data_IF_018251459892
#
_entry.id   IF_018251459892
#
_cell.length_a   1.000
_cell.length_b   1.000
_cell.length_c   1.000
_cell.angle_alpha   90.00
_cell.angle_beta   90.00
_cell.angle_gamma   90.00
#
_symmetry.space_group_name_H-M   'P 1'
#
loop_
_entity.id
_entity.type
_entity.pdbx_description
1 polymer ?
#
# COMPACT_ATOMS: atom_id res chain seq x y z
N UNK A 1 0.92 -75.12 -3.79
CA UNK A 1 1.30 -73.85 -3.56
C UNK A 1 2.52 -72.97 -4.34
N UNK A 2 2.22 -72.08 -5.13
CA UNK A 2 3.38 -71.75 -6.51
C UNK A 2 3.92 -70.69 -6.14
N UNK A 3 5.54 -70.75 -5.47
CA UNK A 3 6.16 -69.95 -5.19
C UNK A 3 6.16 -68.32 -5.56
N UNK A 4 5.45 -68.32 -6.61
CA UNK A 4 4.79 -67.08 -7.52
C UNK A 4 3.68 -66.31 -6.41
N UNK A 5 2.98 -66.65 -5.95
CA UNK A 5 1.55 -66.32 -5.37
C UNK A 5 1.77 -65.13 -3.87
N UNK A 6 2.76 -65.71 -3.36
CA UNK A 6 3.53 -65.37 -1.90
C UNK A 6 4.18 -64.09 -1.72
N UNK A 7 4.67 -63.95 -3.13
CA UNK A 7 5.50 -62.87 -3.67
C UNK A 7 4.80 -61.31 -3.95
N UNK A 8 3.76 -61.64 -5.08
CA UNK A 8 2.69 -61.18 -4.61
C UNK A 8 1.72 -60.16 -3.62
N UNK A 9 1.26 -61.39 -2.52
CA UNK A 9 0.36 -60.98 -1.37
C UNK A 9 1.77 -60.17 -0.72
N UNK A 10 2.67 -60.27 -0.13
CA UNK A 10 3.75 -59.49 0.22
C UNK A 10 3.93 -58.17 -0.41
N UNK A 11 3.93 -57.52 -1.56
CA UNK A 11 4.19 -56.64 -2.10
C UNK A 11 2.78 -55.34 -2.04
N UNK A 12 1.60 -56.48 -1.83
CA UNK A 12 0.71 -55.91 -2.43
C UNK A 12 0.26 -55.14 -0.68
N UNK A 13 0.77 -55.63 0.73
CA UNK A 13 -0.01 -55.15 2.01
C UNK A 13 1.37 -54.37 2.10
N UNK A 14 2.49 -53.98 1.36
CA UNK A 14 3.95 -53.23 1.69
C UNK A 14 3.10 -51.99 1.09
N UNK A 15 2.24 -51.96 0.03
CA UNK A 15 2.00 -50.72 -0.93
C UNK A 15 0.54 -50.14 0.23
N UNK A 16 -0.01 -50.88 0.43
CA UNK A 16 -1.37 -50.43 1.56
C UNK A 16 -0.71 -50.02 2.95
N UNK A 17 0.23 -50.53 3.25
CA UNK A 17 0.98 -49.63 4.27
C UNK A 17 1.33 -48.46 4.15
N UNK A 18 2.01 -48.60 3.07
CA UNK A 18 2.50 -47.39 2.67
C UNK A 18 1.85 -45.93 2.24
N UNK A 19 0.38 -46.17 2.12
CA UNK A 19 -0.47 -45.29 1.34
C UNK A 19 -1.34 -45.00 2.79
N UNK A 20 -1.65 -45.68 3.87
CA UNK A 20 -2.30 -45.58 5.39
C UNK A 20 -1.40 -44.96 5.74
N UNK A 21 0.19 -45.08 5.84
CA UNK A 21 1.05 -44.33 6.26
C UNK A 21 0.96 -42.64 5.75
N UNK A 22 0.65 -42.85 4.45
CA UNK A 22 1.08 -40.84 3.97
C UNK A 22 -0.15 -40.62 4.19
N UNK A 23 -1.14 -41.27 4.32
CA UNK A 23 -3.02 -40.77 4.39
C UNK A 23 -3.23 -40.15 6.35
N UNK A 24 -2.24 -40.87 6.80
CA UNK A 24 -2.20 -40.72 8.23
C UNK A 24 -1.57 -39.13 8.32
N UNK A 25 -0.49 -39.14 7.80
CA UNK A 25 0.52 -38.22 7.83
C UNK A 25 -0.40 -36.70 7.14
N UNK A 26 -1.06 -36.90 6.35
CA UNK A 26 -2.07 -35.97 5.45
C UNK A 26 -3.00 -35.06 6.24
N UNK A 27 -3.67 -36.70 7.17
CA UNK A 27 -4.51 -36.12 8.27
C UNK A 27 -4.10 -35.18 9.37
N UNK A 28 -2.85 -35.37 9.92
CA UNK A 28 -1.82 -35.16 10.69
C UNK A 28 -1.97 -33.15 10.28
N UNK A 29 -1.03 -33.36 9.34
CA UNK A 29 -1.00 -32.23 8.77
C UNK A 29 -2.31 -31.24 8.53
N UNK A 30 -3.35 -32.01 8.20
CA UNK A 30 -4.61 -31.07 7.81
C UNK A 30 -4.77 -30.71 9.26
N UNK A 31 -4.96 -31.32 10.41
CA UNK A 31 -5.50 -31.03 12.01
C UNK A 31 -4.42 -29.89 12.43
N UNK A 32 -3.23 -30.00 12.02
CA UNK A 32 -2.45 -29.22 13.04
C UNK A 32 -2.50 -27.55 12.03
N UNK A 33 -3.32 -27.88 10.19
CA UNK A 33 -3.56 -26.45 9.71
C UNK A 33 -4.87 -25.84 10.44
N UNK A 34 -5.65 -26.96 10.56
CA UNK A 34 -7.01 -26.54 11.04
C UNK A 34 -6.67 -25.90 12.36
N UNK A 35 -6.43 -26.52 13.50
CA UNK A 35 -5.47 -25.85 14.64
C UNK A 35 -5.30 -24.82 14.49
N UNK A 36 -4.11 -24.53 13.93
CA UNK A 36 -3.44 -23.14 13.35
C UNK A 36 -4.74 -21.97 13.22
N UNK A 37 -5.52 -22.34 12.12
CA UNK A 37 -6.60 -21.50 11.44
C UNK A 37 -7.72 -21.24 12.49
N UNK A 38 -8.00 -22.15 13.09
CA UNK A 38 -9.12 -21.85 14.53
C UNK A 38 -8.03 -20.92 15.62
N UNK A 39 -7.06 -20.83 15.89
CA UNK A 39 -6.31 -20.01 16.71
C UNK A 39 -6.48 -18.56 16.28
N UNK A 40 -6.64 -18.59 14.77
CA UNK A 40 -6.05 -16.92 14.35
C UNK A 40 -7.54 -16.72 13.99
N UNK A 41 -8.49 -17.20 14.10
CA UNK A 41 -10.29 -17.01 14.11
C UNK A 41 -10.94 -16.69 15.29
N UNK A 42 -10.42 -17.17 16.79
CA UNK A 42 -10.74 -17.09 17.51
C UNK A 42 -10.52 -15.54 18.56
N UNK A 43 -9.53 -14.66 17.86
CA UNK A 43 -9.29 -13.43 18.55
C UNK A 43 -10.67 -12.92 18.67
N UNK A 44 -11.62 -12.94 19.80
CA UNK A 44 -12.81 -12.13 20.16
C UNK A 44 -12.42 -10.63 19.78
N UNK A 45 -13.78 -10.27 19.50
CA UNK A 45 -13.94 -8.32 19.24
C UNK A 45 -13.93 -7.93 20.57
N UNK A 46 -12.37 -7.40 21.21
CA UNK A 46 -12.45 -6.88 22.41
C UNK A 46 -12.37 -5.14 22.33
N UNK A 47 -13.34 -4.45 22.26
CA UNK A 47 -13.66 -3.10 22.02
C UNK A 47 -11.87 -2.66 22.53
N UNK A 48 -11.54 -2.05 21.80
CA UNK A 48 -10.09 -1.16 22.26
C UNK A 48 -10.55 -0.42 23.25
N UNK A 49 -9.73 -0.41 24.63
CA UNK A 49 -10.10 0.67 25.51
C UNK A 49 -9.22 1.82 25.12
N UNK A 50 -9.99 2.99 24.63
CA UNK A 50 -8.78 4.38 24.30
C UNK A 50 -8.48 4.76 25.53
N UNK A 51 -7.31 4.35 25.65
CA UNK A 51 -5.97 5.15 26.29
C UNK A 51 -4.81 5.38 25.46
N UNK A 52 -4.94 6.22 24.82
CA UNK A 52 -3.50 7.25 24.10
C UNK A 52 -3.42 8.42 25.06
N UNK A 53 -2.47 7.80 26.24
CA UNK A 53 -1.34 8.80 26.35
C UNK A 53 -1.18 9.72 25.91
N UNK A 54 -1.67 11.35 25.88
CA UNK A 54 -1.10 12.62 25.05
C UNK A 54 0.27 12.77 25.32
N UNK A 55 1.00 12.41 23.78
CA UNK A 55 2.29 12.90 24.20
C UNK A 55 2.56 13.98 22.91
N UNK A 56 1.18 14.78 22.24
CA UNK A 56 2.23 15.71 21.79
C UNK A 56 1.30 17.05 21.37
N UNK A 57 1.53 17.98 21.55
CA UNK A 57 1.14 19.31 21.58
C UNK A 57 0.62 20.03 20.52
N UNK A 58 -0.49 20.16 20.15
CA UNK A 58 -1.45 21.07 19.71
C UNK A 58 -1.38 21.46 17.86
N UNK A 59 -1.14 20.33 17.24
CA UNK A 59 -0.80 20.52 15.72
C UNK A 59 -1.87 19.85 14.67
N UNK A 60 -2.07 18.54 15.80
CA UNK A 60 -2.71 17.37 14.83
C UNK A 60 -3.93 18.09 14.64
N UNK A 61 -4.31 17.49 13.24
CA UNK A 61 -5.92 17.25 12.88
C UNK A 61 -6.59 15.86 13.65
N UNK A 62 -7.33 16.31 14.86
CA UNK A 62 -7.57 15.49 15.62
C UNK A 62 -8.70 14.55 15.18
N UNK A 63 -8.42 13.55 14.02
CA UNK A 63 -9.52 12.62 14.02
C UNK A 63 -10.13 12.23 14.92
N UNK A 64 -9.90 11.81 16.08
CA UNK A 64 -10.63 11.30 17.24
C UNK A 64 -11.49 12.35 17.58
N UNK A 65 -12.27 13.52 17.38
CA UNK A 65 -13.49 14.14 17.16
C UNK A 65 -14.44 13.50 16.55
N UNK A 66 -14.72 12.69 15.31
CA UNK A 66 -15.29 12.46 14.38
C UNK A 66 -16.97 11.49 15.23
N UNK A 67 -16.33 11.12 16.78
CA UNK A 67 -17.19 9.71 16.85
C UNK A 67 -18.24 10.72 17.95
N UNK A 68 -18.41 12.08 18.10
CA UNK A 68 -19.08 12.68 19.01
C UNK A 68 -20.55 13.06 18.47
N UNK A 69 -21.13 13.61 17.75
CA UNK A 69 -22.08 14.02 17.38
C UNK A 69 -23.09 13.43 16.07
N UNK A 70 -23.28 12.57 16.14
CA UNK A 70 -24.85 11.92 15.66
C UNK A 70 -25.90 11.83 16.47
N UNK A 71 -26.23 13.30 16.08
CA UNK A 71 -28.02 13.21 16.47
C UNK A 71 -28.61 12.03 15.94
N UNK A 72 -29.60 11.06 16.22
CA UNK A 72 -30.34 10.51 15.97
C UNK A 72 -31.38 11.19 14.78
N UNK A 73 -31.29 11.04 13.55
CA UNK A 73 -32.20 11.42 12.57
C UNK A 73 -33.16 9.91 12.41
N UNK A 74 -34.44 10.15 12.72
CA UNK A 74 -35.58 9.32 12.28
C UNK A 74 -35.45 9.00 10.78
N UNK A 75 -35.51 8.03 10.21
CA UNK A 75 -35.39 7.95 8.51
C UNK A 75 -36.52 8.54 8.02
N UNK A 76 -36.07 8.74 6.45
CA UNK A 76 -36.88 8.42 5.49
C UNK A 76 -36.43 7.87 4.78
N UNK A 77 -37.43 7.08 3.79
CA UNK A 77 -37.04 5.59 3.23
C UNK A 77 -36.93 6.36 1.77
N UNK A 78 -35.03 5.88 1.47
CA UNK A 78 -34.73 5.53 0.18
C UNK A 78 -33.31 4.92 0.31
N UNK A 79 -32.58 4.52 -0.25
CA UNK A 79 -31.34 3.92 -0.43
C UNK A 79 -30.08 4.99 -0.23
N UNK A 80 -30.01 5.21 1.21
CA UNK A 80 -29.19 6.94 1.17
C UNK A 80 -27.56 6.35 0.11
N UNK A 81 -27.79 6.58 -0.75
CA UNK A 81 -26.24 6.79 -1.84
C UNK A 81 -25.47 7.76 -0.91
N UNK A 82 -24.97 7.14 -0.14
CA UNK A 82 -23.72 8.44 0.51
C UNK A 82 -22.39 8.12 -0.48
N UNK A 83 -22.76 9.84 -1.33
CA UNK A 83 -21.66 10.30 -2.24
C UNK A 83 -20.47 10.79 -1.55
N UNK A 84 -19.74 10.00 -1.63
CA UNK A 84 -18.20 9.56 -0.86
C UNK A 84 -17.40 10.13 -1.60
N UNK A 85 -17.10 11.74 -1.06
CA UNK A 85 -16.02 12.62 -1.84
C UNK A 85 -16.15 12.79 -3.68
N UNK A 86 -17.57 12.71 -4.00
CA UNK A 86 -17.67 12.93 -5.78
C UNK A 86 -17.73 14.25 -6.10
N UNK A 87 -16.78 14.35 -7.05
CA UNK A 87 -16.64 15.74 -7.50
C UNK A 87 -16.51 16.63 -6.64
N UNK A 88 -15.45 16.48 -5.54
CA UNK A 88 -15.13 17.58 -4.99
C UNK A 88 -13.30 17.45 -5.50
N UNK A 89 -12.81 18.73 -5.27
CA UNK A 89 -10.98 18.65 -5.58
C UNK A 89 -10.65 18.86 -3.98
N UNK A 90 -9.24 18.36 -4.17
CA UNK A 90 -8.49 18.21 -3.04
C UNK A 90 -8.23 20.08 -2.66
N UNK A 91 -8.10 19.67 -1.59
CA UNK A 91 -8.44 21.04 -0.65
C UNK A 91 -7.00 21.77 -0.49
N UNK A 92 -6.68 22.77 -0.80
CA UNK A 92 -5.51 23.87 -1.24
C UNK A 92 -4.45 23.64 0.30
N UNK A 93 -3.30 23.28 -0.67
CA UNK A 93 -2.19 23.21 0.28
C UNK A 93 -1.26 24.12 0.31
N UNK A 94 -0.34 24.30 1.67
CA UNK A 94 0.75 24.99 1.85
C UNK A 94 1.75 24.45 2.72
N UNK A 95 1.66 23.36 3.48
CA UNK A 95 2.70 22.90 3.89
C UNK A 95 1.91 21.16 4.75
N UNK A 96 2.64 20.44 4.87
CA UNK A 96 2.02 19.05 5.54
C UNK A 96 2.46 19.06 6.77
N UNK A 97 1.41 18.80 7.83
CA UNK A 97 1.30 18.13 8.99
C UNK A 97 1.43 16.86 9.31
N UNK A 98 2.31 16.26 10.36
CA UNK A 98 1.88 14.82 11.15
C UNK A 98 0.37 14.31 11.11
N UNK A 99 0.72 13.69 10.55
CA UNK A 99 -0.69 12.89 11.12
C UNK A 99 -0.68 11.94 12.07
N UNK A 100 0.09 10.53 12.02
CA UNK A 100 0.57 9.45 13.05
C UNK A 100 1.74 8.83 12.22
N UNK A 101 2.68 8.48 13.37
CA UNK A 101 3.52 7.67 13.11
C UNK A 101 3.30 5.98 13.87
N UNK A 102 3.56 5.00 13.18
CA UNK A 102 3.47 3.51 14.18
C UNK A 102 4.72 3.16 15.34
N UNK A 103 5.83 3.52 14.96
CA UNK A 103 7.12 3.49 15.72
C UNK A 103 7.12 1.29 15.64
N UNK A 104 6.34 0.66 14.59
CA UNK A 104 6.71 -0.56 14.46
C UNK A 104 8.02 -1.42 15.15
N UNK A 105 9.02 -0.85 14.43
CA UNK A 105 10.40 -1.09 14.47
C UNK A 105 10.89 -1.05 15.91
N UNK A 106 11.15 0.32 16.43
CA UNK A 106 10.97 0.89 17.68
C UNK A 106 10.36 -0.17 19.07
N UNK A 107 9.06 -0.61 18.45
CA UNK A 107 8.67 -1.09 19.44
C UNK A 107 9.00 -2.82 19.30
N UNK A 108 9.11 -3.19 18.15
CA UNK A 108 9.48 -4.40 18.36
C UNK A 108 10.87 -4.81 18.76
N UNK A 109 11.26 -3.78 18.94
CA UNK A 109 12.90 -4.05 20.15
C UNK A 109 12.22 -4.96 21.45
N UNK A 110 11.00 -4.23 21.66
CA UNK A 110 10.66 -4.67 23.24
C UNK A 110 9.39 -5.70 23.29
N UNK A 111 8.51 -5.79 21.81
CA UNK A 111 7.09 -6.35 21.72
C UNK A 111 7.07 -7.16 20.71
N UNK A 112 6.04 -7.95 20.46
CA UNK A 112 5.30 -8.70 19.52
C UNK A 112 5.01 -7.61 18.48
N UNK A 113 6.01 -7.47 17.25
CA UNK A 113 5.70 -6.63 16.48
C UNK A 113 5.86 -7.53 14.95
N UNK A 114 5.42 -7.59 14.20
CA UNK A 114 5.16 -7.94 12.99
C UNK A 114 6.45 -7.36 11.62
N UNK A 115 7.06 -8.44 11.00
CA UNK A 115 7.83 -8.24 10.13
C UNK A 115 6.59 -7.85 8.86
N UNK A 116 7.16 -6.77 8.63
CA UNK A 116 5.92 -6.60 7.37
C UNK A 116 6.99 -5.31 6.23
N UNK A 117 6.37 -5.49 5.20
CA UNK A 117 6.70 -4.01 4.07
C UNK A 117 5.68 -3.87 3.59
N UNK A 118 5.50 -3.12 2.60
CA UNK A 118 4.30 -2.09 1.71
C UNK A 118 3.22 -1.78 2.86
N UNK A 119 3.47 -1.02 3.96
CA UNK A 119 2.49 -0.06 4.67
C UNK A 119 2.17 0.64 3.69
N UNK A 120 0.36 0.86 4.03
CA UNK A 120 -0.04 1.82 3.53
C UNK A 120 -1.27 2.03 3.98
N UNK A 121 -2.24 3.48 3.96
CA UNK A 121 -3.11 3.94 4.72
C UNK A 121 -4.61 4.19 3.64
N UNK A 122 -5.44 3.93 4.32
CA UNK A 122 -6.70 4.05 3.78
C UNK A 122 -7.38 4.24 4.96
N UNK A 123 -9.05 5.37 4.43
CA UNK A 123 -9.69 5.62 5.53
C UNK A 123 -11.23 5.35 5.17
N UNK A 124 -11.90 5.15 5.80
CA UNK A 124 -13.29 5.05 5.68
C UNK A 124 -14.31 5.99 6.40
N UNK A 125 -15.17 6.18 6.30
CA UNK A 125 -16.27 7.53 7.00
C UNK A 125 -15.68 7.54 8.82
N UNK A 126 -15.20 6.42 9.08
CA UNK A 126 -15.39 5.99 10.79
C UNK A 126 -13.78 5.73 11.24
N UNK A 127 -12.72 5.45 10.28
CA UNK A 127 -11.64 5.52 11.18
C UNK A 127 -10.36 5.24 9.35
N UNK A 128 -9.05 5.47 10.10
CA UNK A 128 -7.86 4.98 9.26
C UNK A 128 -7.41 4.05 9.19
N UNK A 129 -6.86 3.23 8.86
CA UNK A 129 -6.50 1.65 8.92
C UNK A 129 -5.45 1.91 8.15
N UNK A 130 -3.73 0.85 9.11
CA UNK A 130 -2.85 0.75 8.37
C UNK A 130 -3.06 -0.53 7.64
N UNK A 131 -2.78 -0.83 6.42
CA UNK A 131 -2.98 -2.09 5.90
C UNK A 131 -1.25 -2.24 5.14
N UNK A 132 -1.04 -3.69 5.31
CA UNK A 132 0.48 -4.17 5.25
C UNK A 132 0.40 -5.30 4.92
N UNK A 133 1.98 -6.04 4.28
CA UNK A 133 2.09 -7.21 3.73
C UNK A 133 3.47 -7.66 5.08
N UNK A 134 2.85 -8.88 5.56
CA UNK A 134 3.61 -9.69 6.68
C UNK A 134 3.71 -11.61 5.84
N UNK A 135 4.98 -11.82 6.33
CA UNK A 135 5.18 -13.32 6.16
C UNK A 135 4.84 -13.87 7.34
N UNK A 136 4.04 -13.38 8.56
CA UNK A 136 3.89 -13.48 9.52
C UNK A 136 4.83 -13.84 10.68
N UNK A 137 6.50 -13.69 10.35
CA UNK A 137 7.24 -13.35 11.25
C UNK A 137 6.73 -11.81 12.23
N UNK A 138 7.60 -12.03 13.36
CA UNK A 138 7.87 -11.22 14.32
C UNK A 138 9.50 -11.11 14.55
N UNK A 139 9.06 -9.61 14.46
CA UNK A 139 10.69 -8.70 14.35
C UNK A 139 11.57 -9.45 15.47
N UNK A 140 11.55 -9.73 16.48
CA UNK A 140 12.32 -10.44 17.76
C UNK A 140 12.50 -11.68 17.67
N UNK A 141 11.72 -12.46 16.77
CA UNK A 141 12.05 -14.11 16.52
C UNK A 141 12.80 -14.48 15.24
N UNK A 142 13.42 -16.07 15.27
CA UNK A 142 13.77 -16.41 14.35
C UNK A 142 13.37 -16.71 12.92
N UNK A 143 12.36 -16.88 12.64
CA UNK A 143 11.64 -16.88 11.83
C UNK A 143 11.59 -15.36 10.94
N UNK A 144 11.49 -14.34 11.64
CA UNK A 144 12.10 -13.21 10.61
C UNK A 144 13.35 -13.79 9.45
N UNK A 145 14.47 -14.03 9.49
CA UNK A 145 15.67 -14.27 9.10
C UNK A 145 14.81 -14.59 7.45
N UNK A 146 15.28 -13.83 6.63
CA UNK A 146 15.04 -14.09 5.47
C UNK A 146 13.79 -13.50 4.94
N UNK A 147 13.13 -12.68 5.41
CA UNK A 147 11.65 -11.65 5.25
C UNK A 147 12.20 -10.64 4.13
N UNK A 148 13.39 -10.33 3.70
CA UNK A 148 13.33 -9.76 2.39
C UNK A 148 13.25 -10.54 1.07
N UNK A 149 12.14 -11.47 1.04
CA UNK A 149 11.82 -11.83 -0.52
C UNK A 149 10.19 -11.31 -0.40
N UNK A 150 10.23 -10.35 -2.01
CA UNK A 150 8.90 -9.39 -1.92
C UNK A 150 7.60 -10.51 -2.26
N UNK A 151 7.85 -12.02 -3.13
CA UNK A 151 6.59 -12.76 -2.88
C UNK A 151 7.00 -14.11 -2.07
N UNK A 152 6.06 -14.77 -1.71
CA UNK A 152 6.01 -16.32 -0.86
C UNK A 152 4.32 -16.45 -1.01
N UNK A 153 4.45 -17.99 -0.57
CA UNK A 153 2.83 -18.00 -0.34
C UNK A 153 2.34 -17.79 0.92
N UNK A 154 3.02 -17.67 1.90
CA UNK A 154 3.07 -16.86 3.24
C UNK A 154 2.57 -15.68 3.14
N UNK A 155 3.00 -14.87 2.19
CA UNK A 155 2.34 -13.45 2.27
C UNK A 155 1.02 -12.94 2.40
N UNK A 156 0.89 -12.04 3.64
CA UNK A 156 -0.46 -11.76 3.87
C UNK A 156 -0.81 -10.51 4.08
N UNK A 157 -1.79 -9.71 3.57
CA UNK A 157 -2.27 -8.65 3.72
C UNK A 157 -3.04 -8.48 5.02
N UNK A 158 -2.57 -7.24 5.93
CA UNK A 158 -3.37 -6.97 7.58
C UNK A 158 -3.81 -5.93 7.22
N UNK A 159 -4.50 -5.22 8.63
CA UNK A 159 -4.65 -4.01 8.75
C UNK A 159 -4.63 -3.78 10.44
N UNK A 160 -4.04 -2.86 10.92
CA UNK A 160 -4.06 -2.55 12.33
C UNK A 160 -4.63 -0.76 12.04
N UNK A 161 -5.33 -0.79 13.28
CA UNK A 161 -5.42 1.09 13.24
C UNK A 161 -4.33 1.99 13.12
N UNK A 162 -5.18 3.12 13.00
CA UNK A 162 -3.80 4.19 12.08
C UNK A 162 -2.62 4.39 13.40
N UNK A 163 -1.76 4.34 13.03
CA UNK A 163 -0.67 5.02 14.19
C UNK A 163 -0.37 4.12 15.49
N UNK A 164 -0.59 3.12 15.32
CA UNK A 164 -0.42 1.37 16.45
C UNK A 164 0.81 0.94 15.54
N UNK A 165 1.66 0.02 16.59
CA UNK A 165 2.32 -0.99 15.70
C UNK A 165 1.79 -2.06 15.00
N UNK A 166 2.23 -2.64 13.99
CA UNK A 166 1.18 -3.81 13.50
C UNK A 166 1.77 -4.95 14.40
N UNK A 167 0.57 -5.53 15.69
CA UNK A 167 0.80 -6.79 16.28
C UNK A 167 -0.09 -7.69 15.93
N UNK A 168 -0.09 -8.50 16.13
CA UNK A 168 -1.12 -10.10 16.04
C UNK A 168 -2.17 -9.83 16.79
N UNK A 169 -1.78 -8.69 18.26
CA UNK A 169 -3.13 -8.40 19.22
C UNK A 169 -4.09 -7.47 18.70
N UNK A 170 -3.58 -6.24 17.45
CA UNK A 170 -4.28 -5.50 16.97
C UNK A 170 -4.69 -5.77 15.23
N UNK A 171 -3.78 -6.71 14.61
CA UNK A 171 -4.23 -6.62 13.21
C UNK A 171 -5.21 -7.43 12.78
N UNK A 172 -5.83 -7.51 12.02
CA UNK A 172 -7.21 -8.73 11.48
C UNK A 172 -6.25 -8.55 10.04
N UNK A 173 -6.61 -10.14 9.89
CA UNK A 173 -6.47 -10.51 8.16
C UNK A 173 -7.13 -10.07 7.16
N UNK A 174 -6.88 -9.72 6.36
CA UNK A 174 -7.22 -9.32 5.08
C UNK A 174 -7.36 -10.66 4.17
N UNK A 175 -6.16 -11.00 3.48
CA UNK A 175 -6.17 -11.46 2.57
C UNK A 175 -4.99 -12.03 2.46
N UNK A 176 -4.59 -13.78 1.88
CA UNK A 176 -3.47 -13.80 1.40
C UNK A 176 -3.38 -13.51 0.29
N UNK A 177 -1.59 -12.51 0.51
CA UNK A 177 -1.32 -11.41 -0.80
C UNK A 177 0.49 -11.31 -0.87
N UNK A 178 0.69 -10.84 -1.91
CA UNK A 178 2.09 -10.59 -2.02
C UNK A 178 2.32 -9.07 -2.67
N UNK A 179 0.67 -8.79 -3.46
CA UNK A 179 0.46 -7.16 -3.66
C UNK A 179 -0.99 -7.08 -3.27
N UNK A 180 -1.60 -5.61 -3.07
CA UNK A 180 -2.45 -5.22 -2.85
C UNK A 180 -2.84 -3.64 -2.71
N UNK A 181 -3.85 -3.68 -2.60
CA UNK A 181 -4.49 -2.93 -2.68
C UNK A 181 -5.58 -2.76 -1.55
N UNK A 182 -6.68 -1.74 -1.06
CA UNK A 182 -7.45 -1.64 -0.40
C UNK A 182 -8.05 -0.03 -0.45
N UNK A 183 -9.32 -0.02 -0.09
CA UNK A 183 -10.35 1.65 -0.03
C UNK A 183 -11.86 1.32 0.91
N UNK A 184 -11.88 2.34 0.97
CA UNK A 184 -13.53 1.98 1.41
C UNK A 184 -14.65 3.35 0.62
N UNK A 185 -15.36 2.83 0.08
CA UNK A 185 -17.20 3.27 -0.41
C UNK A 185 -17.53 4.40 0.57
N UNK A 186 -16.95 4.39 1.89
CA UNK A 186 -17.73 5.15 2.87
C UNK A 186 -17.82 3.76 3.89
N UNK A 187 -18.77 3.48 4.03
CA UNK A 187 -19.31 2.36 4.65
C UNK A 187 -18.59 1.38 4.95
N UNK A 188 -18.24 0.91 3.76
CA UNK A 188 -17.73 -0.65 3.74
C UNK A 188 -16.17 -0.44 2.88
N UNK A 189 -15.54 -1.96 3.50
CA UNK A 189 -14.14 -1.76 2.92
C UNK A 189 -13.92 -3.15 2.12
N UNK A 190 -12.97 -2.06 0.66
CA UNK A 190 -12.67 -3.44 -0.66
C UNK A 190 -11.22 -3.39 -0.19
N UNK A 191 -10.95 -4.53 -0.47
CA UNK A 191 -9.80 -5.08 -0.37
C UNK A 191 -9.64 -6.14 -1.42
N UNK A 192 -8.18 -5.78 -2.20
CA UNK A 192 -8.02 -6.86 -3.53
C UNK A 192 -6.56 -7.53 -3.15
N UNK A 193 -6.33 -8.78 -2.91
CA UNK A 193 -5.23 -9.21 -2.42
C UNK A 193 -4.39 -10.25 -4.06
N UNK A 194 -3.07 -9.75 -4.38
CA UNK A 194 -2.81 -10.88 -5.41
C UNK A 194 -1.97 -11.93 -4.71
N UNK A 195 -2.00 -13.18 -4.94
CA UNK A 195 -1.17 -14.29 -4.40
C UNK A 195 -1.14 -15.61 -5.81
N UNK A 196 -0.31 -16.45 -5.34
CA UNK A 196 -0.21 -17.72 -6.30
C UNK A 196 1.12 -17.69 -6.93
N UNK A 197 1.47 -18.17 -7.48
CA UNK A 197 2.68 -18.21 -8.44
C UNK A 197 2.48 -17.49 -9.59
N UNK A 198 3.92 -16.70 -9.85
CA UNK A 198 4.15 -15.30 -11.04
C UNK A 198 3.35 -15.53 -12.06
N UNK A 199 3.09 -16.95 -12.86
CA UNK A 199 2.74 -17.52 -14.12
C UNK A 199 1.15 -17.40 -13.72
N UNK A 200 0.66 -17.69 -12.92
CA UNK A 200 -0.75 -17.86 -12.79
C UNK A 200 -1.42 -17.27 -11.37
N UNK A 201 -0.53 -15.92 -11.10
CA UNK A 201 -1.45 -15.57 -9.93
C UNK A 201 -3.05 -14.95 -9.74
N UNK A 202 -3.09 -14.96 -8.83
CA UNK A 202 -5.17 -14.22 -8.72
C UNK A 202 -5.20 -13.12 -8.19
N UNK A 203 -5.91 -12.40 -8.25
CA UNK A 203 -6.14 -11.24 -7.62
C UNK A 203 -7.92 -11.77 -7.08
N UNK A 204 -7.58 -11.74 -5.80
CA UNK A 204 -8.63 -11.75 -4.69
C UNK A 204 -9.43 -10.67 -4.44
N UNK A 205 -10.98 -10.85 -4.89
CA UNK A 205 -11.46 -9.23 -4.36
C UNK A 205 -12.45 -9.28 -3.07
N UNK A 206 -12.29 -8.88 -1.67
CA UNK A 206 -13.55 -8.58 -0.91
C UNK A 206 -13.74 -7.67 -0.87
N UNK A 207 -15.55 -7.66 -0.23
CA UNK A 207 -16.01 -6.60 0.40
C UNK A 207 -16.36 -6.97 1.91
N UNK A 208 -15.86 -6.20 3.01
CA UNK A 208 -16.32 -6.60 4.10
C UNK A 208 -16.01 -7.92 4.90
N UNK A 209 -14.83 -8.49 3.78
CA UNK A 209 -13.92 -9.98 4.62
C UNK A 209 -14.88 -10.71 3.85
N UNK A 210 -15.76 -10.74 3.12
CA UNK A 210 -16.06 -11.81 2.21
C UNK A 210 -15.53 -11.32 0.78
N UNK A 211 -15.61 -12.62 0.09
CA UNK A 211 -14.91 -12.99 -1.19
C UNK A 211 -16.09 -12.72 -2.09
N UNK A 212 -16.12 -11.60 -3.53
CA UNK A 212 -16.98 -11.37 -4.05
C UNK A 212 -16.65 -11.61 -5.41
N UNK A 213 -15.35 -11.49 -5.73
CA UNK A 213 -15.23 -11.67 -7.03
C UNK A 213 -13.32 -12.18 -7.18
N UNK A 214 -12.84 -12.82 -8.49
CA UNK A 214 -11.38 -12.92 -8.63
C UNK A 214 -10.94 -12.62 -9.76
N UNK A 215 -9.66 -12.08 -10.42
CA UNK A 215 -9.60 -12.01 -11.47
C UNK A 215 -7.88 -12.82 -11.67
N UNK A 216 -7.79 -13.51 -12.37
CA UNK A 216 -6.88 -14.11 -13.28
C UNK A 216 -5.73 -13.57 -13.72
N UNK A 217 -4.43 -13.70 -13.42
CA UNK A 217 -3.60 -13.11 -14.63
C UNK A 217 -3.65 -13.47 -15.80
N UNK A 218 -3.79 -12.15 -16.67
CA UNK A 218 -3.72 -11.92 -18.00
C UNK A 218 -2.40 -12.38 -19.16
N UNK A 219 -1.14 -12.15 -18.30
CA UNK A 219 -0.48 -11.96 -19.56
C UNK A 219 0.85 -12.81 -18.82
N UNK A 220 0.51 -13.67 -17.74
CA UNK A 220 0.94 -14.52 -16.67
C UNK A 220 2.37 -13.85 -16.20
N UNK A 221 2.79 -12.78 -16.04
CA UNK A 221 4.16 -12.41 -15.58
C UNK A 221 4.25 -11.36 -14.19
N UNK A 222 3.77 -11.52 -12.93
CA UNK A 222 3.74 -11.31 -12.26
C UNK A 222 2.58 -10.10 -12.15
N UNK A 223 1.15 -10.75 -11.86
CA UNK A 223 0.09 -9.72 -11.85
C UNK A 223 0.45 -8.96 -10.77
N UNK A 224 0.10 -7.59 -10.70
CA UNK A 224 0.46 -6.60 -9.52
C UNK A 224 -0.67 -5.53 -9.35
N UNK A 225 -0.82 -4.86 -8.37
CA UNK A 225 -1.37 -3.12 -7.95
C UNK A 225 -0.62 -2.68 -7.51
N UNK A 226 -1.55 -1.47 -6.93
CA UNK A 226 -1.11 -0.21 -6.02
C UNK A 226 -0.17 -0.44 -5.16
N UNK A 227 0.19 -0.89 -4.22
CA UNK A 227 0.49 -1.04 -2.84
C UNK A 227 0.44 0.69 -1.65
N UNK A 228 -0.59 0.76 -2.14
CA UNK A 228 -1.82 2.05 -1.77
C UNK A 228 -3.22 1.69 -2.00
N UNK A 229 -3.55 3.10 -1.62
CA UNK A 229 -5.48 2.56 -1.58
C UNK A 229 -5.19 3.02 -3.07
N UNK A 230 -6.66 2.27 -3.53
CA UNK A 230 -7.54 2.29 -4.49
C UNK A 230 -8.51 3.94 -3.75
N UNK A 231 -9.17 4.30 -5.00
CA UNK A 231 -9.78 5.50 -5.08
C UNK A 231 -11.47 4.85 -5.18
N UNK A 232 -12.40 5.35 -4.81
CA UNK A 232 -13.61 5.16 -4.51
C UNK A 232 -14.53 6.77 -4.76
N UNK A 233 -14.81 6.87 -5.92
CA UNK A 233 -16.32 8.24 -6.12
C UNK A 233 -17.56 7.72 -6.29
N UNK A 234 -18.64 8.10 -5.86
CA UNK A 234 -19.64 7.70 -5.88
C UNK A 234 -19.78 5.87 -5.06
N UNK A 235 -20.53 5.04 -5.58
CA UNK A 235 -20.81 3.59 -4.90
C UNK A 235 -19.35 3.03 -5.52
N UNK A 236 -18.03 3.65 -6.86
CA UNK A 236 -17.67 3.05 -7.31
C UNK A 236 -16.26 2.93 -6.63
N UNK A 237 -15.57 1.80 -6.74
CA UNK A 237 -13.92 2.12 -6.69
C UNK A 237 -13.11 1.47 -7.67
N UNK A 238 -12.08 2.31 -7.62
CA UNK A 238 -11.09 2.34 -9.07
C UNK A 238 -9.81 2.04 -8.19
N UNK A 239 -8.78 0.84 -9.18
CA UNK A 239 -7.76 0.58 -9.09
C UNK A 239 -7.29 0.22 -10.88
N UNK A 240 -5.90 0.63 -10.80
CA UNK A 240 -5.05 0.20 -11.79
C UNK A 240 -3.90 -1.33 -11.68
N UNK A 241 -3.75 -1.91 -12.31
CA UNK A 241 -3.20 -3.33 -12.19
C UNK A 241 -2.44 -3.31 -13.49
N UNK A 242 -1.45 -3.67 -13.33
CA UNK A 242 0.17 -4.07 -13.87
C UNK A 242 0.23 -5.58 -14.07
N UNK A 243 0.49 -6.29 -15.22
CA UNK A 243 1.05 -7.75 -15.29
C UNK A 243 1.90 -7.59 -16.68
N UNK A 244 2.84 -8.40 -16.56
CA UNK A 244 3.94 -8.24 -17.71
C UNK A 244 5.29 -7.86 -17.29
N UNK A 245 6.33 -7.84 -18.18
CA UNK A 245 7.87 -7.38 -17.74
C UNK A 245 7.82 -5.93 -16.87
N UNK A 246 8.93 -6.05 -15.79
CA UNK A 246 8.80 -4.85 -15.16
C UNK A 246 10.44 -4.09 -15.61
N UNK A 247 10.82 -4.67 -16.44
CA UNK A 247 12.19 -3.81 -16.84
C UNK A 247 11.92 -3.39 -18.64
N UNK A 248 10.50 -3.52 -19.20
CA UNK A 248 10.32 -3.43 -20.33
C UNK A 248 8.76 -3.24 -20.72
N UNK A 249 8.25 -3.32 -21.79
CA UNK A 249 6.65 -2.55 -21.79
C UNK A 249 5.73 -3.37 -20.96
N UNK A 250 5.25 -2.80 -20.32
CA UNK A 250 4.23 -4.20 -19.64
C UNK A 250 2.58 -3.87 -19.54
N UNK A 251 2.10 -4.15 -19.39
CA UNK A 251 0.22 -4.47 -19.69
C UNK A 251 -0.69 -3.67 -19.09
N UNK A 252 -1.53 -2.69 -18.60
CA UNK A 252 -2.46 -2.33 -17.63
C UNK A 252 -3.80 -2.25 -17.78
N UNK A 253 -4.53 -2.60 -16.31
CA UNK A 253 -5.94 -2.57 -16.48
C UNK A 253 -6.20 -1.05 -15.51
N UNK A 254 -7.38 -1.01 -15.71
CA UNK A 254 -8.36 -0.19 -15.07
C UNK A 254 -9.38 -0.65 -14.46
N UNK A 255 -10.09 -0.99 -13.45
CA UNK A 255 -10.95 -2.13 -12.86
C UNK A 255 -11.50 -0.95 -12.22
N UNK A 256 -12.76 -0.71 -12.30
CA UNK A 256 -14.13 0.15 -11.63
C UNK A 256 -14.95 -1.45 -11.14
N UNK A 257 -14.83 -1.03 -9.61
CA UNK A 257 -15.41 -1.96 -8.92
C UNK A 257 -16.31 -1.51 -8.32
N UNK A 258 -17.83 -2.34 -7.99
CA UNK A 258 -18.81 -2.02 -6.82
C UNK A 258 -18.78 -3.18 -5.63
N UNK A 259 -18.84 -2.45 -4.49
CA UNK A 259 -19.19 -3.74 -3.20
C UNK A 259 -18.25 -5.14 -3.82
N UNK A 260 -17.04 -5.04 -4.51
CA UNK A 260 -16.16 -5.82 -4.23
C UNK A 260 -16.23 -6.73 -5.84
N UNK A 261 -16.98 -6.22 -6.54
CA UNK A 261 -17.45 -6.95 -7.68
C UNK A 261 -17.10 -5.59 -9.07
N UNK A 262 -16.30 -7.05 -9.94
CA UNK A 262 -15.51 -6.17 -11.20
C UNK A 262 -17.10 -5.90 -12.14
N UNK A 263 -17.19 -4.69 -12.50
CA UNK A 263 -18.07 -4.57 -13.38
C UNK A 263 -17.43 -3.72 -13.98
N UNK A 264 -16.70 -3.18 -14.40
CA UNK A 264 -15.85 -2.51 -15.55
C UNK A 264 -14.48 -3.01 -15.51
N UNK A 265 -13.68 -3.34 -16.71
CA UNK A 265 -12.38 -2.84 -16.71
C UNK A 265 -11.96 -2.66 -18.33
N UNK A 266 -10.80 -1.49 -18.40
CA UNK A 266 -10.71 -0.87 -19.63
C UNK A 266 -8.93 -0.99 -19.99
N UNK A 267 -8.51 -1.92 -20.94
CA UNK A 267 -7.17 -2.11 -21.23
C UNK A 267 -6.48 -0.57 -21.59
N UNK A 268 -5.49 -0.34 -21.00
CA UNK A 268 -4.78 0.72 -21.10
C UNK A 268 -3.62 0.74 -22.19
N UNK A 269 -4.01 0.91 -23.00
CA UNK A 269 -2.40 2.24 -24.26
C UNK A 269 -1.64 2.64 -23.76
N UNK A 270 -0.44 2.06 -23.28
CA UNK A 270 0.88 2.81 -22.63
C UNK A 270 2.03 2.39 -23.24
N UNK A 271 2.12 2.61 -24.42
CA UNK A 271 3.14 2.56 -25.43
C UNK A 271 4.05 3.40 -25.23
N UNK A 272 5.32 3.14 -24.82
CA UNK A 272 6.36 4.04 -24.40
C UNK A 272 6.42 4.58 -22.74
N UNK A 273 5.20 4.24 -21.94
CA UNK A 273 4.79 4.03 -20.72
C UNK A 273 5.12 2.98 -19.67
N UNK A 274 5.60 3.16 -19.05
CA UNK A 274 5.18 2.48 -17.67
C UNK A 274 4.67 2.71 -16.38
N UNK A 275 4.27 1.96 -15.87
CA UNK A 275 3.25 2.31 -14.58
C UNK A 275 3.08 1.47 -13.78
N UNK A 276 3.80 0.94 -12.80
CA UNK A 276 3.76 0.71 -11.46
C UNK A 276 3.49 0.89 -10.11
N UNK A 277 2.58 0.49 -9.45
CA UNK A 277 2.77 0.51 -7.97
C UNK A 277 2.06 2.09 -7.66
N UNK A 278 1.28 2.38 -8.46
CA UNK A 278 0.34 4.05 -8.55
C UNK A 278 -0.01 4.47 -7.14
N UNK A 279 0.00 5.23 -7.16
CA UNK A 279 -0.78 6.30 -5.82
C UNK A 279 -1.67 7.11 -6.46
N UNK A 280 -2.70 7.09 -6.34
CA UNK A 280 -3.70 7.42 -7.06
C UNK A 280 -4.70 8.47 -5.76
N UNK A 281 -5.30 9.16 -6.17
CA UNK A 281 -6.70 10.35 -5.64
C UNK A 281 -6.73 10.94 -6.30
N UNK A 282 -8.47 11.64 -5.52
CA UNK A 282 -9.58 12.18 -6.45
C UNK A 282 -9.20 13.24 -7.33
N UNK A 283 -9.32 13.98 -8.30
CA UNK A 283 -9.58 15.16 -8.75
C UNK A 283 -10.64 15.38 -9.60
N UNK A 284 -11.21 16.43 -9.01
CA UNK A 284 -12.87 16.68 -9.28
C UNK A 284 -13.71 14.78 -9.37
N UNK A 285 -14.03 15.14 -10.54
CA UNK A 285 -14.93 13.59 -10.86
C UNK A 285 -14.12 12.60 -11.66
N UNK A 286 -12.57 13.29 -11.67
CA UNK A 286 -11.73 12.00 -12.37
C UNK A 286 -11.16 11.33 -10.84
N UNK A 287 -10.13 10.07 -11.60
CA UNK A 287 -9.41 9.92 -10.89
C UNK A 287 -7.71 10.24 -11.42
N UNK A 288 -6.68 10.16 -10.40
CA UNK A 288 -5.71 11.03 -10.99
C UNK A 288 -4.47 9.89 -10.02
N UNK A 289 -3.69 9.07 -11.02
CA UNK A 289 -2.30 7.94 -10.04
C UNK A 289 -1.37 8.71 -10.67
N UNK A 290 -0.14 8.69 -9.68
CA UNK A 290 0.82 9.19 -10.41
C UNK A 290 1.86 7.54 -9.79
N UNK A 291 2.72 7.49 -10.81
CA UNK A 291 3.65 5.90 -10.62
C UNK A 291 4.94 5.88 -10.75
N UNK A 292 5.45 4.47 -10.55
CA UNK A 292 6.77 4.23 -11.22
C UNK A 292 6.99 3.68 -12.10
N UNK A 293 7.87 3.96 -13.10
CA UNK A 293 8.85 3.87 -14.02
C UNK A 293 9.54 3.32 -13.79
N UNK A 294 9.23 2.07 -13.67
CA UNK A 294 10.45 0.52 -13.80
C UNK A 294 11.32 0.11 -14.36
N UNK A 295 11.09 0.71 -15.95
CA UNK A 295 11.77 0.55 -17.10
C UNK A 295 12.62 1.30 -17.10
N UNK A 296 12.31 2.78 -17.36
CA UNK A 296 13.63 3.75 -17.94
C UNK A 296 13.53 5.30 -17.50
N UNK A 297 12.77 5.68 -16.69
CA UNK A 297 12.18 7.09 -16.35
C UNK A 297 12.67 7.12 -14.80
N UNK A 298 12.85 8.70 -14.64
CA UNK A 298 13.38 9.05 -12.92
C UNK A 298 12.01 10.40 -13.19
N UNK A 299 11.63 10.53 -14.20
CA UNK A 299 10.21 11.70 -13.90
C UNK A 299 9.09 10.42 -14.04
N UNK A 300 8.20 10.93 -12.87
CA UNK A 300 7.20 9.79 -12.83
C UNK A 300 6.04 9.81 -13.66
N UNK A 301 5.76 8.67 -14.62
CA UNK A 301 3.82 8.89 -15.07
C UNK A 301 2.92 8.99 -14.59
N UNK A 302 1.98 9.55 -15.72
CA UNK A 302 0.84 9.36 -14.57
C UNK A 302 -0.40 9.18 -15.37
N UNK A 303 -1.33 8.58 -14.79
CA UNK A 303 -2.99 8.47 -15.68
C UNK A 303 -3.64 9.00 -14.76
N UNK A 304 -4.79 9.49 -15.80
CA UNK A 304 -6.12 10.44 -15.10
C UNK A 304 -6.99 9.63 -15.91
N UNK A 305 -8.16 9.13 -15.33
CA UNK A 305 -9.28 8.80 -15.89
C UNK A 305 -10.77 9.12 -15.13
N UNK A 306 -11.97 9.02 -16.01
CA UNK A 306 -13.19 9.20 -15.52
C UNK A 306 -13.91 7.93 -15.14
N UNK A 307 -14.90 8.26 -14.91
CA UNK A 307 -16.07 7.17 -14.44
C UNK A 307 -16.22 5.99 -15.61
N UNK A 308 -16.36 6.56 -16.63
CA UNK A 308 -16.23 5.78 -18.04
C UNK A 308 -15.01 5.06 -18.65
N UNK A 309 -14.12 4.81 -17.92
CA UNK A 309 -12.42 5.29 -18.00
C UNK A 309 -12.01 4.80 -18.83
N UNK A 310 -12.26 6.10 -19.34
CA UNK A 310 -11.40 7.03 -20.57
C UNK A 310 -10.47 7.96 -19.74
N UNK A 311 -9.37 7.64 -20.26
CA UNK A 311 -7.98 7.83 -19.49
C UNK A 311 -6.72 8.93 -20.61
N UNK A 312 -6.21 9.61 -20.23
CA UNK A 312 -5.13 10.58 -20.54
C UNK A 312 -3.89 9.65 -19.94
N UNK A 313 -2.78 9.54 -19.97
CA UNK A 313 -1.28 9.73 -19.72
C UNK A 313 -0.81 10.56 -20.41
N UNK A 314 0.63 10.70 -19.62
CA UNK A 314 2.03 11.54 -19.58
C UNK A 314 2.84 11.54 -18.51
N UNK A 315 3.94 12.26 -18.15
CA UNK A 315 4.93 12.00 -17.58
C UNK A 315 4.58 13.59 -16.57
N UNK A 316 4.91 13.64 -15.43
CA UNK A 316 4.84 14.92 -14.38
C UNK A 316 5.95 15.64 -15.14
N UNK A 317 5.80 17.12 -15.61
CA UNK A 317 6.54 17.88 -16.63
C UNK A 317 8.14 18.26 -15.79
N UNK A 318 7.83 18.40 -14.37
CA UNK A 318 8.96 19.29 -13.97
C UNK A 318 10.41 18.23 -13.97
N UNK A 319 11.06 19.23 -13.81
CA UNK A 319 12.81 19.10 -13.92
C UNK A 319 12.65 18.62 -12.68
N UNK A 320 12.07 18.64 -11.59
CA UNK A 320 12.10 18.33 -10.05
C UNK A 320 11.89 16.84 -10.37
N UNK A 321 12.68 15.61 -10.36
CA UNK A 321 12.22 14.19 -10.73
C UNK A 321 11.60 14.12 -9.52
N UNK A 322 10.98 12.70 -9.14
CA UNK A 322 10.16 12.24 -8.06
C UNK A 322 11.27 10.91 -7.75
N UNK A 323 11.41 10.34 -9.04
CA UNK A 323 11.37 8.93 -8.53
C UNK A 323 13.28 8.95 -8.17
N UNK A 324 13.91 7.33 -7.79
CA UNK A 324 14.74 7.07 -7.22
C UNK A 324 15.39 5.65 -7.45
N UNK A 325 16.36 5.74 -8.63
CA UNK A 325 17.36 6.58 -8.24
C UNK A 325 16.96 7.81 -9.63
N UNK A 326 17.99 8.65 -9.65
CA UNK A 326 17.42 9.51 -10.06
C UNK A 326 18.95 10.55 -10.64
N UNK A 327 18.98 10.97 -12.14
CA UNK A 327 19.68 12.50 -11.77
C UNK A 327 19.57 13.60 -11.02
N UNK A 328 20.74 14.47 -10.79
CA UNK A 328 19.94 16.07 -10.28
C UNK A 328 18.98 16.92 -11.24
N UNK A 329 18.26 17.32 -10.15
CA UNK A 329 17.17 18.50 -11.09
C UNK A 329 17.52 18.96 -12.25
N UNK A 330 17.14 18.74 -13.43
CA UNK A 330 17.49 19.74 -14.42
C UNK A 330 15.96 19.50 -15.82
N UNK A 331 16.59 19.49 -16.76
CA UNK A 331 15.28 19.37 -17.45
C UNK A 331 14.22 18.40 -17.62
N UNK A 332 13.13 18.56 -17.65
CA UNK A 332 11.89 17.51 -17.23
C UNK A 332 11.52 17.08 -18.58
N UNK A 333 10.64 16.50 -18.94
CA UNK A 333 9.60 16.10 -20.20
C UNK A 333 7.90 15.68 -19.38
N UNK A 334 7.57 15.94 -20.59
CA UNK A 334 5.84 15.69 -20.44
C UNK A 334 5.38 14.78 -20.86
N UNK A 335 5.87 14.13 -21.86
CA UNK A 335 5.58 12.92 -22.66
C UNK A 335 6.37 11.82 -22.80
N UNK A 336 8.26 12.00 -22.71
CA UNK A 336 8.99 11.12 -22.69
C UNK A 336 9.39 10.46 -20.94
N UNK A 337 10.31 9.59 -21.16
CA UNK A 337 11.04 8.95 -19.54
C UNK A 337 12.40 10.60 -19.68
N UNK A 338 12.49 10.97 -18.71
CA UNK A 338 13.99 11.09 -18.60
C UNK A 338 15.03 10.22 -17.35
N UNK A 339 16.09 9.82 -18.22
CA UNK A 339 17.14 9.23 -16.86
C UNK A 339 18.08 9.82 -16.84
N UNK A 340 18.85 10.46 -18.13
CA UNK A 340 20.18 10.54 -17.68
C UNK A 340 21.46 9.47 -17.64
N UNK A 341 20.57 8.49 -17.78
CA UNK A 341 21.90 7.15 -17.38
C UNK A 341 21.50 6.51 -15.92
N UNK A 342 20.45 7.04 -15.11
CA UNK A 342 19.97 7.03 -13.57
C UNK A 342 18.50 6.70 -13.19
N UNK A 343 18.09 6.48 -14.46
CA UNK A 343 16.41 6.28 -14.19
C UNK A 343 16.37 4.77 -15.05
N UNK A 344 15.97 3.94 -13.56
CA UNK A 344 15.91 2.44 -13.86
C UNK A 344 15.45 2.07 -12.32
N UNK A 345 14.37 0.73 -12.85
CA UNK A 345 13.96 0.24 -11.50
C UNK A 345 12.70 1.31 -10.33
N UNK A 346 13.29 1.87 -10.20
CA UNK A 346 12.78 3.54 -9.47
C UNK A 346 12.27 3.11 -8.07
N UNK A 347 11.01 3.56 -7.41
CA UNK A 347 10.63 3.32 -6.56
C UNK A 347 8.93 4.27 -6.04
N UNK A 348 8.31 3.12 -5.35
CA UNK A 348 6.84 3.78 -5.32
C UNK A 348 7.08 4.64 -4.53
N UNK A 349 5.92 5.70 -5.09
CA UNK A 349 5.99 7.70 -4.68
C UNK A 349 4.72 7.92 -5.30
N UNK A 350 4.46 8.98 -5.17
CA UNK A 350 3.81 10.10 -5.54
C UNK A 350 3.97 11.36 -6.16
N UNK A 351 2.49 12.03 -6.43
CA UNK A 351 2.18 13.39 -6.18
C UNK A 351 0.77 14.27 -6.43
N UNK A 352 0.84 15.31 -6.04
CA UNK A 352 -0.61 15.80 -6.28
C UNK A 352 -0.68 17.04 -6.88
N UNK A 353 -1.43 17.08 -7.86
CA UNK A 353 -1.59 17.99 -9.06
C UNK A 353 -2.47 19.15 -8.62
N UNK A 354 -1.53 20.47 -8.69
CA UNK A 354 -3.08 21.62 -8.26
C UNK A 354 -2.63 22.69 -9.43
N UNK A 355 -3.84 22.35 -10.36
CA UNK A 355 -3.66 23.64 -11.63
C UNK A 355 -2.54 22.90 -12.43
N UNK A 356 -1.86 24.16 -12.83
CA UNK A 356 -0.55 23.72 -13.46
C UNK A 356 0.78 23.61 -12.48
N UNK A 357 0.14 24.01 -11.02
CA UNK A 357 1.49 23.09 -10.19
C UNK A 357 1.46 21.43 -9.51
N UNK A 358 2.17 21.18 -8.67
CA UNK A 358 2.38 20.12 -8.55
C UNK A 358 3.25 19.95 -6.90
N UNK A 359 2.81 19.34 -6.19
CA UNK A 359 3.81 18.73 -5.11
C UNK A 359 3.97 17.52 -5.15
N UNK A 360 5.35 17.31 -5.28
CA UNK A 360 6.67 15.98 -5.60
C UNK A 360 6.88 15.43 -3.96
N UNK A 361 6.38 14.52 -3.84
CA UNK A 361 6.83 13.68 -2.63
C UNK A 361 8.40 12.84 -3.24
N UNK A 362 9.04 12.58 -2.36
CA UNK A 362 10.58 12.18 -2.86
C UNK A 362 11.55 11.49 -1.64
N UNK A 363 12.26 10.58 -2.27
CA UNK A 363 13.62 10.92 -1.15
C UNK A 363 14.39 11.63 -1.46
N UNK A 364 15.36 11.62 -0.33
CA UNK A 364 16.20 12.97 -0.19
C UNK A 364 17.49 12.83 -1.82
N UNK A 365 17.78 11.33 -0.89
CA UNK A 365 18.91 10.57 -2.08
C UNK A 365 18.59 10.26 -3.28
N UNK A 366 19.57 10.74 -4.31
CA UNK A 366 19.24 10.45 -5.79
C UNK A 366 19.80 9.24 -5.76
N UNK A 367 20.15 8.11 -5.20
CA UNK A 367 20.45 6.64 -5.51
C UNK A 367 20.29 6.07 -4.13
N UNK A 368 19.59 6.37 -3.44
CA UNK A 368 19.68 5.40 -2.23
C UNK A 368 17.90 5.71 -1.40
N UNK A 369 17.16 4.89 -1.11
CA UNK A 369 15.74 4.96 -0.70
C UNK A 369 15.96 5.45 1.25
N UNK A 370 16.45 6.96 0.49
CA UNK A 370 16.58 7.49 1.97
C UNK A 370 16.51 8.45 2.31
N UNK A 371 16.06 9.39 3.53
CA UNK A 371 15.54 10.96 3.46
C UNK A 371 13.98 10.93 2.68
N UNK A 372 13.46 11.97 3.21
CA UNK A 372 12.48 12.07 2.24
C UNK A 372 11.66 14.08 2.47
N UNK A 373 11.37 13.98 1.34
CA UNK A 373 10.93 15.52 1.27
C UNK A 373 9.45 16.28 0.26
N UNK A 374 8.97 16.84 0.38
CA UNK A 374 8.17 17.67 -0.12
C UNK A 374 8.24 19.02 -1.20
N UNK A 375 8.14 18.93 -2.15
CA UNK A 375 8.69 19.71 -3.09
C UNK A 375 7.68 20.27 -3.47
N UNK A 376 6.95 21.73 -3.47
CA UNK A 376 6.30 22.35 -4.26
C UNK A 376 6.90 23.19 -5.30
N UNK A 377 6.72 22.64 -6.95
CA UNK A 377 6.85 23.43 -8.17
C UNK A 377 5.27 24.17 -8.90
N UNK A 378 5.35 25.21 -8.42
CA UNK A 378 4.37 26.18 -9.06
C UNK A 378 3.69 26.18 -10.28
N UNK A 379 4.67 25.15 -11.07
CA UNK A 379 4.09 25.06 -13.00
C UNK A 379 4.80 23.57 -13.19
N UNK A 380 4.98 23.14 -12.03
CA UNK A 380 5.58 21.49 -12.99
C UNK A 380 4.89 20.27 -13.28
N UNK A 381 3.37 20.75 -13.33
CA UNK A 381 2.51 20.22 -13.76
C UNK A 381 2.40 20.16 -16.10
N UNK A 382 3.05 21.13 -16.08
CA UNK A 382 3.27 21.86 -17.31
C UNK A 382 4.65 22.64 -17.87
N UNK A 383 5.37 22.84 -17.02
CA UNK A 383 6.61 23.32 -17.32
C UNK A 383 7.55 22.34 -17.06
N UNK A 384 8.54 22.00 -18.08
CA UNK A 384 9.79 21.04 -17.96
C UNK A 384 10.40 21.69 -16.86
N UNK A 385 10.83 22.88 -16.75
CA UNK A 385 11.94 24.02 -15.82
C UNK A 385 11.76 22.92 -14.54
N UNK A 386 12.68 23.35 -13.56
CA UNK A 386 12.81 23.00 -12.10
C UNK A 386 12.79 24.09 -11.02
N UNK A 387 11.88 24.30 -11.55
CA UNK A 387 11.31 25.74 -10.39
C UNK A 387 10.95 25.32 -8.93
N UNK A 388 11.94 24.89 -8.10
CA UNK A 388 11.65 24.91 -6.84
C UNK A 388 10.87 26.19 -5.76
N UNK A 389 9.91 25.62 -5.25
CA UNK A 389 8.90 26.99 -4.96
C UNK A 389 8.64 27.02 -3.76
N UNK A 390 8.65 25.84 -3.33
CA UNK A 390 9.11 25.34 -1.86
C UNK A 390 9.51 24.21 -1.52
N UNK A 391 10.19 23.70 0.08
CA UNK A 391 10.41 22.62 -0.05
C UNK A 391 9.98 22.06 1.74
N UNK A 392 9.64 21.15 1.80
CA UNK A 392 9.52 20.83 3.53
C UNK A 392 10.21 19.52 3.82
N UNK A 393 11.46 19.52 4.45
CA UNK A 393 11.48 18.18 5.18
C UNK A 393 10.44 17.55 5.54
N UNK A 394 10.50 15.95 5.54
CA UNK A 394 10.02 14.99 6.41
C UNK A 394 10.86 14.19 6.93
N UNK A 395 12.41 13.53 6.21
CA UNK A 395 12.90 12.41 6.99
C UNK A 395 14.70 13.27 6.46
N UNK A 396 15.15 13.18 7.41
CA UNK A 396 16.80 13.38 7.03
C UNK A 396 17.12 12.44 6.36
N UNK A 397 18.09 12.92 5.14
CA UNK A 397 18.95 11.90 4.46
C UNK A 397 19.84 11.12 4.67
N UNK A 398 20.40 10.79 6.32
CA UNK A 398 20.88 10.25 7.03
C UNK A 398 20.24 8.82 7.59
N UNK A 399 18.93 9.10 7.14
CA UNK A 399 17.85 7.78 7.90
C UNK A 399 17.11 7.39 6.48
N UNK A 400 16.83 6.01 6.59
CA UNK A 400 16.08 5.52 5.81
C UNK A 400 14.86 5.94 5.60
N UNK A 401 14.11 5.56 4.36
CA UNK A 401 13.01 5.43 3.99
C UNK A 401 12.40 4.66 3.18
N UNK A 402 11.87 4.75 2.08
CA UNK A 402 11.33 3.50 1.14
C UNK A 402 9.93 3.87 0.33
N UNK A 403 9.67 3.48 0.18
CA UNK A 403 8.10 3.54 -0.83
C UNK A 403 7.05 4.50 -0.06
N UNK A 404 6.96 5.45 -0.78
CA UNK A 404 5.37 6.20 -0.20
C UNK A 404 4.32 6.43 -0.85
N UNK A 405 3.18 6.71 -0.67
CA UNK A 405 2.02 6.79 -1.81
C UNK A 405 1.04 7.51 -0.64
N UNK A 406 0.20 8.03 -1.42
CA UNK A 406 -1.09 9.00 -1.32
C UNK A 406 -2.13 8.45 -0.62
N UNK A 407 -2.87 9.09 0.16
CA UNK A 407 -4.42 8.65 0.64
C UNK A 407 -4.84 10.36 0.84
N UNK A 408 -6.39 9.98 0.86
CA UNK A 408 -7.26 11.27 1.24
C UNK A 408 -8.35 11.45 2.03
N UNK A 409 -8.45 12.17 3.13
CA UNK A 409 -9.39 12.07 3.92
C UNK A 409 -10.47 13.24 3.42
N UNK A 410 -11.93 12.75 3.54
CA UNK A 410 -12.71 13.15 3.06
C UNK A 410 -13.18 14.37 3.38
N UNK A 411 -14.16 14.94 2.34
CA UNK A 411 -14.57 16.43 3.69
C UNK A 411 -15.55 16.40 4.57
N UNK A 412 -16.34 15.32 3.68
CA UNK A 412 -17.64 14.94 4.78
C UNK A 412 -17.35 14.35 6.08
N UNK A 413 -16.10 14.20 6.05
CA UNK A 413 -15.82 13.60 7.67
C UNK A 413 -14.87 14.64 9.14
N UNK A 414 -14.05 15.81 8.04
CA UNK A 414 -13.98 16.84 8.02
C UNK A 414 -14.77 17.95 8.34
N UNK A 415 -15.82 18.46 8.30
CA UNK A 415 -16.44 19.55 7.68
C UNK A 415 -16.70 20.16 6.99
N UNK A 416 -15.07 19.52 5.64
CA UNK A 416 -14.71 20.32 4.60
C UNK A 416 -15.35 20.28 3.29
N UNK A 417 -15.10 21.36 2.52
CA UNK A 417 -15.84 21.47 1.10
C UNK A 417 -14.51 20.77 0.13
N UNK A 418 -13.89 20.34 0.53
CA UNK A 418 -12.73 19.87 -0.18
C UNK A 418 -12.52 18.45 0.60
N UNK A 419 -11.39 17.46 -0.61
CA UNK A 419 -10.92 16.47 -0.05
C UNK A 419 -8.94 16.89 0.48
N UNK A 420 -9.10 16.30 1.87
CA UNK A 420 -7.73 16.56 2.41
C UNK A 420 -6.54 15.36 1.28
N UNK A 421 -5.38 16.12 1.27
CA UNK A 421 -4.67 15.00 0.47
C UNK A 421 -3.39 15.10 1.56
N UNK A 422 -3.48 13.54 1.75
CA UNK A 422 -2.34 13.15 2.50
C UNK A 422 -1.19 11.90 1.89
N UNK A 423 -0.14 11.89 2.68
CA UNK A 423 0.84 11.13 2.00
C UNK A 423 0.99 9.53 3.62
N UNK A 424 2.15 8.68 3.24
CA UNK A 424 2.82 8.14 3.89
C UNK A 424 3.75 7.55 3.59
N UNK A 425 4.73 7.35 4.02
CA UNK A 425 5.99 7.10 3.85
C UNK A 425 6.50 5.76 4.82
N UNK A 426 7.07 5.09 3.73
CA UNK A 426 7.57 3.15 4.55
C UNK A 426 9.41 3.80 4.93
N UNK A 427 9.26 3.07 6.21
CA UNK A 427 10.80 3.56 6.51
C UNK A 427 11.03 2.24 6.62
N UNK A 428 12.26 1.87 5.80
CA UNK A 428 12.55 0.05 6.20
C UNK A 428 13.87 0.20 6.78
N UNK A 429 14.05 -0.35 7.58
CA UNK A 429 14.84 -0.80 8.22
C UNK A 429 15.63 -2.13 7.98
N UNK A 430 16.80 -2.68 8.47
CA UNK A 430 17.23 -4.22 8.21
C UNK A 430 18.37 -4.08 7.21
N UNK A 431 18.10 -5.19 7.13
CA UNK A 431 18.70 -5.78 5.62
C UNK A 431 18.62 -5.37 4.53
N UNK A 432 19.42 -5.15 3.35
CA UNK A 432 20.74 -5.11 2.83
C UNK A 432 21.83 -3.98 4.19
N UNK A 433 21.27 -2.84 4.13
CA UNK A 433 21.73 -1.45 4.63
C UNK A 433 22.24 -1.92 6.27
N UNK A 434 21.49 -2.66 7.19
CA UNK A 434 21.57 -2.98 8.31
C UNK A 434 22.24 -4.50 8.87
N UNK A 435 22.65 -4.59 10.11
CA UNK A 435 23.09 -6.17 10.70
C UNK A 435 22.06 -6.32 10.88
N UNK A 436 21.18 -6.81 10.73
CA UNK A 436 19.61 -7.46 11.18
C UNK A 436 19.87 -8.88 10.01
N UNK A 437 18.78 -9.88 10.95
CA UNK A 437 18.37 -11.29 9.76
C UNK A 437 17.05 -10.70 9.20
N UNK A 438 16.68 -9.72 9.80
CA UNK A 438 14.99 -9.30 8.56
C UNK A 438 15.53 -8.18 7.81
N UNK A 439 14.18 -7.97 7.46
CA UNK A 439 13.77 -6.54 6.36
C UNK A 439 12.51 -6.32 6.98
N UNK A 440 12.11 -5.27 7.44
CA UNK A 440 11.20 -4.55 7.93
C UNK A 440 10.58 -2.96 8.02
N UNK A 441 9.76 -2.51 8.00
CA UNK A 441 9.21 -1.03 8.09
C UNK A 441 8.20 -0.74 9.14
N UNK A 442 8.28 0.65 9.17
CA UNK A 442 7.14 1.20 9.70
C UNK A 442 7.09 2.45 8.86
N UNK A 443 5.90 2.91 9.80
CA UNK A 443 5.05 3.98 8.32
C UNK A 443 4.80 5.36 9.23
N UNK A 444 4.83 6.29 8.48
CA UNK A 444 4.23 7.59 9.07
C UNK A 444 3.35 8.36 7.89
N UNK A 445 2.65 9.36 8.47
CA UNK A 445 1.39 9.57 7.78
C UNK A 445 1.85 11.59 7.78
N UNK A 446 1.60 11.79 6.71
CA UNK A 446 1.43 13.53 6.83
C UNK A 446 -0.11 13.41 5.98
N UNK A 447 -0.89 14.65 6.55
CA UNK A 447 -1.79 15.57 5.57
C UNK A 447 -1.76 16.92 5.71
N UNK A 448 -1.86 17.59 4.27
CA UNK A 448 -1.88 18.80 3.96
C UNK A 448 -2.77 19.87 4.78
N UNK A 449 -2.15 20.89 5.25
CA UNK A 449 -2.70 22.13 5.75
C UNK A 449 -2.70 23.23 4.51
N UNK A 450 -3.28 24.13 4.80
CA UNK A 450 -3.63 26.00 4.49
C UNK A 450 -2.82 26.38 5.11
N UNK A 451 -1.46 26.23 5.56
CA UNK A 451 -0.49 26.75 6.76
C UNK A 451 0.55 26.44 6.40
N UNK A 452 1.99 27.81 6.11
CA UNK A 452 3.19 27.34 6.04
C UNK A 452 3.87 26.84 7.12
N UNK A 453 4.69 25.23 6.87
CA UNK A 453 4.96 24.75 7.89
C UNK A 453 6.60 24.38 7.69
N UNK A 454 6.93 24.22 8.74
CA UNK A 454 8.55 24.01 8.76
C UNK A 454 8.77 22.48 8.61
N UNK A 455 10.39 22.42 7.67
CA UNK A 455 10.52 21.12 7.69
C UNK A 455 11.01 20.51 9.26
N UNK A 456 10.80 19.20 9.62
CA UNK A 456 11.08 18.50 10.97
C UNK A 456 11.79 17.03 10.37
N UNK A 457 12.68 16.79 11.36
CA UNK A 457 12.87 15.27 10.42
C UNK A 457 12.45 14.06 11.57
N UNK A 458 11.50 13.23 10.91
CA UNK A 458 10.60 12.18 11.12
C UNK A 458 11.23 10.97 11.39
N UNK A 459 12.52 10.53 11.43
CA UNK A 459 12.74 9.64 10.89
C UNK A 459 12.15 8.36 12.06
N UNK A 460 12.74 6.84 11.34
CA UNK A 460 12.08 5.37 12.27
C UNK A 460 12.79 5.80 13.35
N UNK A 461 13.72 5.72 13.88
CA UNK A 461 14.52 5.79 15.29
C UNK A 461 14.67 4.55 16.04
N UNK A 462 14.23 3.78 15.70
CA UNK A 462 14.93 2.75 15.96
C UNK A 462 16.42 2.59 16.22
N UNK A 463 16.97 2.06 17.30
CA UNK A 463 18.29 1.70 17.29
C UNK A 463 18.54 -0.01 17.12
N UNK A 464 19.53 0.02 16.18
CA UNK A 464 19.81 -1.38 15.78
C UNK A 464 21.10 -1.61 15.67
N UNK A 465 21.57 -3.31 15.63
CA UNK A 465 20.90 -4.17 15.71
C UNK A 465 20.21 -4.30 16.79
N UNK A 466 18.93 -5.07 17.09
CA UNK A 466 18.17 -5.80 17.75
C UNK A 466 18.93 -7.03 18.46
N UNK A 467 19.48 -7.22 19.27
CA UNK A 467 19.95 -8.53 20.37
C UNK A 467 18.75 -9.29 20.27
N UNK A 468 18.79 -10.22 18.83
CA UNK A 468 17.37 -11.07 18.80
C UNK A 468 17.96 -12.83 19.68
N UNK A 469 19.41 -12.79 20.10
CA UNK A 469 19.99 -14.35 20.78
C UNK A 469 19.73 -14.27 22.15
N UNK A 470 18.55 -13.37 22.93
CA UNK A 470 18.41 -13.41 24.21
C UNK A 470 17.61 -14.00 24.54
#
# INVERSE_FOLDING_TARGET
>A
MNPNQKIITIGSISIILTTIGLLLQIISLCSIWFSHYNQVTQTHEQPCSNNTTNYYNETFVNVTHVQNNYTTVTEPSAPDVVHYSSGRDLCPIRGWAPLSKDNGIRIGSRGEVFVIREPFISCSINECRTFFLTQGALLNDKHSNGTVKDRSPFRTLMSCPIGVAPSPSNSRFESVAWSATACSDGPGWLTLGITGPDATAVAVLKYNGIITDTLKSWKGNIMRTQESECVCQDEFCYTLMTDGPSDAQAFYKILKIRKGKIVSMKDVDATGFHFEECSCYPSGTDIECVCRDNWRGSNRPWIRFNSDLDYQIGYVCSGIFGDNPRPVDGTGSCNSPVNNGKGRYGVKGFSFRYGDGVWIGRTKSLESRSGFEMVWDANGWVSTDKDSNGVQDIIDNDNWSGYSGSFSIRGETTGRNCTVPCFWVEMIRGQPKEKTIWTSGSSIAFCGVNSDTTGWSWPDGALLPFDIDK
#
